data_IF_670987209245
#
_entry.id   IF_670987209245
#
_cell.length_a   1.000
_cell.length_b   1.000
_cell.length_c   1.000
_cell.angle_alpha   90.00
_cell.angle_beta   90.00
_cell.angle_gamma   90.00
#
_symmetry.space_group_name_H-M   'P 1'
#
loop_
_entity.id
_entity.type
_entity.pdbx_description
1 polymer ?
#
# COMPACT_ATOMS: atom_id res chain seq x y z
N UNK A 1 1.98 -16.33 3.08
CA UNK A 1 1.43 -15.98 1.51
C UNK A 1 2.11 -14.17 1.08
N UNK A 2 1.90 -13.02 1.90
CA UNK A 2 2.40 -11.88 1.33
C UNK A 2 3.85 -12.13 1.00
N UNK A 3 4.75 -12.77 2.29
CA UNK A 3 6.13 -12.48 1.70
C UNK A 3 6.35 -13.58 0.87
N UNK A 4 5.86 -14.89 0.17
CA UNK A 4 6.08 -15.37 -0.81
C UNK A 4 5.95 -14.88 -1.98
N UNK A 5 4.72 -14.10 -2.11
CA UNK A 5 4.21 -13.37 -3.20
C UNK A 5 5.64 -12.18 -3.39
N UNK A 6 5.74 -11.32 -2.74
CA UNK A 6 6.72 -10.23 -2.99
C UNK A 6 7.99 -11.31 -3.16
N UNK A 7 8.58 -12.20 -2.37
CA UNK A 7 9.96 -12.62 -3.24
C UNK A 7 10.21 -13.25 -4.38
N UNK A 8 8.80 -14.13 -4.97
CA UNK A 8 9.07 -14.14 -6.11
C UNK A 8 8.91 -13.21 -7.23
N UNK A 9 8.22 -12.23 -6.89
CA UNK A 9 8.37 -11.03 -7.80
C UNK A 9 9.39 -10.40 -7.74
N UNK A 10 9.92 -10.16 -6.52
CA UNK A 10 11.46 -9.22 -6.57
C UNK A 10 10.78 -8.09 -5.98
N UNK A 11 9.43 -8.29 -4.95
CA UNK A 11 9.14 -7.08 -4.48
C UNK A 11 10.07 -6.45 -3.15
N UNK A 12 10.92 -5.53 -2.75
CA UNK A 12 10.90 -5.17 -1.71
C UNK A 12 9.99 -4.25 -0.78
N UNK A 13 8.77 -3.76 -0.86
CA UNK A 13 8.47 -2.74 -0.68
C UNK A 13 6.63 -3.55 -0.85
N UNK A 14 6.09 -3.43 0.51
CA UNK A 14 4.62 -3.77 1.13
C UNK A 14 4.29 -2.68 1.86
N UNK A 15 2.75 -2.58 1.03
CA UNK A 15 2.07 -0.87 1.50
C UNK A 15 0.82 -1.99 1.96
N UNK A 16 0.20 -1.20 3.22
CA UNK A 16 -0.69 -1.59 4.20
C UNK A 16 -1.75 -0.21 3.97
N UNK A 17 -3.02 -0.83 3.52
CA UNK A 17 -4.26 0.11 3.68
C UNK A 17 -5.64 -0.38 4.83
N UNK A 18 -6.38 -0.35 4.32
CA UNK A 18 -7.91 -0.92 5.02
C UNK A 18 -8.04 -0.05 6.45
N UNK A 19 -9.31 -0.19 7.07
CA UNK A 19 -9.92 0.30 8.36
C UNK A 19 -9.33 -0.43 9.61
N UNK A 20 -8.84 -2.11 9.37
CA UNK A 20 -8.43 -2.98 10.00
C UNK A 20 -6.93 -2.23 10.71
N UNK A 21 -6.05 -1.44 9.73
CA UNK A 21 -4.78 -0.72 10.25
C UNK A 21 -4.72 -0.30 11.26
N UNK A 22 -5.94 0.81 11.38
CA UNK A 22 -5.94 1.39 13.15
C UNK A 22 -5.99 0.43 14.05
N UNK A 23 -6.12 -0.64 14.03
CA UNK A 23 -5.36 -1.58 15.16
C UNK A 23 -4.09 -1.46 15.20
N UNK A 24 -3.73 -0.76 16.24
CA UNK A 24 -2.04 -0.33 16.58
C UNK A 24 -1.18 -2.35 16.68
N UNK A 25 -2.21 -2.78 17.78
CA UNK A 25 -1.48 -4.20 17.82
C UNK A 25 -0.86 -4.79 16.42
N UNK A 26 -2.04 -5.32 15.49
CA UNK A 26 -1.54 -5.23 14.44
C UNK A 26 -0.38 -4.92 13.56
N UNK A 27 -0.44 -3.32 13.44
CA UNK A 27 0.76 -2.63 12.90
C UNK A 27 1.72 -3.32 13.45
N UNK A 28 2.32 -2.84 14.62
CA UNK A 28 3.37 -3.54 15.35
C UNK A 28 3.50 -4.93 15.26
N UNK A 29 2.99 -5.92 15.09
CA UNK A 29 3.46 -7.34 14.86
C UNK A 29 3.40 -7.55 12.91
N UNK A 30 2.76 -6.37 12.24
CA UNK A 30 3.31 -6.85 11.03
C UNK A 30 4.79 -6.32 10.83
N UNK A 31 5.06 -5.12 11.76
CA UNK A 31 6.21 -4.31 11.41
C UNK A 31 7.63 -5.35 11.92
N UNK A 32 7.12 -6.16 12.93
CA UNK A 32 8.13 -7.12 13.55
C UNK A 32 8.14 -8.51 12.50
N UNK A 33 7.28 -8.68 12.25
CA UNK A 33 7.21 -10.37 11.23
C UNK A 33 7.68 -9.94 9.80
N UNK A 34 7.74 -8.68 9.42
CA UNK A 34 7.89 -8.51 7.86
C UNK A 34 9.43 -7.14 8.23
N UNK A 35 10.42 -7.17 9.11
CA UNK A 35 10.99 -6.41 9.34
C UNK A 35 12.18 -6.13 8.10
N UNK A 36 12.14 -7.24 7.36
CA UNK A 36 12.62 -7.29 5.90
C UNK A 36 12.44 -6.91 4.75
N UNK A 37 11.74 -6.17 5.27
CA UNK A 37 10.46 -5.33 3.50
C UNK A 37 10.41 -3.94 4.15
N UNK A 38 11.04 -3.29 3.28
CA UNK A 38 10.11 -1.47 3.53
C UNK A 38 8.31 -1.61 3.51
N UNK A 39 7.94 -1.30 4.89
CA UNK A 39 6.45 -1.62 5.17
C UNK A 39 6.12 0.67 5.04
N UNK A 40 5.05 0.18 4.37
CA UNK A 40 4.47 1.77 4.26
C UNK A 40 2.85 1.37 4.46
N UNK A 41 2.88 2.27 5.69
CA UNK A 41 1.26 2.34 6.15
C UNK A 41 0.77 3.74 6.16
N UNK A 42 -0.32 3.90 6.53
CA UNK A 42 -1.43 5.30 6.48
C UNK A 42 -0.88 6.47 7.17
N UNK A 43 -0.68 7.70 6.77
CA UNK A 43 -0.16 8.32 8.29
C UNK A 43 -0.78 9.74 7.92
N UNK A 44 -0.88 10.15 6.57
CA UNK A 44 -1.68 11.50 6.21
C UNK A 44 -3.07 11.70 5.99
N UNK A 45 -3.70 10.12 5.46
CA UNK A 45 -5.06 10.04 5.03
C UNK A 45 -5.19 8.26 6.26
N UNK A 46 -7.12 8.65 6.52
CA UNK A 46 -7.29 7.55 6.77
C UNK A 46 -7.24 6.04 6.41
N UNK A 47 -6.50 5.25 6.93
CA UNK A 47 -6.53 3.98 6.66
C UNK A 47 -7.53 3.23 5.92
N UNK A 48 -9.08 4.04 6.71
CA UNK A 48 -10.38 3.28 6.00
C UNK A 48 -10.40 3.69 5.10
N UNK A 49 -11.88 3.95 4.53
CA UNK A 49 -12.70 4.43 3.56
C UNK A 49 -13.03 6.09 2.76
N UNK A 50 -12.45 6.76 4.34
CA UNK A 50 -12.37 8.02 4.22
C UNK A 50 -11.38 8.55 2.87
N UNK A 51 -9.97 7.20 2.55
CA UNK A 51 -8.97 7.92 1.63
C UNK A 51 -9.34 6.90 0.45
N UNK A 52 -10.30 6.38 -0.04
CA UNK A 52 -10.92 5.54 -0.84
C UNK A 52 -10.79 6.73 -2.25
N UNK A 53 -11.57 7.62 -1.87
CA UNK A 53 -11.62 8.45 -3.10
C UNK A 53 -9.96 9.50 -3.86
N UNK A 54 -9.02 9.35 -2.97
CA UNK A 54 -7.87 9.79 -3.05
C UNK A 54 -7.02 8.82 -4.06
N UNK A 55 -7.61 7.35 -3.46
CA UNK A 55 -6.46 6.47 -3.94
C UNK A 55 -7.20 6.56 -5.80
N UNK A 56 -8.38 6.57 -5.97
CA UNK A 56 -9.37 6.38 -7.37
C UNK A 56 -8.76 7.70 -7.84
N UNK A 57 -8.79 8.48 -7.55
CA UNK A 57 -8.55 10.02 -8.32
C UNK A 57 -6.63 9.51 -8.59
N UNK A 58 -5.94 9.63 -7.56
CA UNK A 58 -4.38 9.12 -7.92
C UNK A 58 -4.45 8.00 -9.25
N UNK A 59 -5.11 6.77 -9.01
CA UNK A 59 -5.34 5.69 -10.26
C UNK A 59 -5.56 6.22 -11.40
N UNK A 60 -6.72 7.20 -11.53
CA UNK A 60 -7.04 7.79 -12.96
C UNK A 60 -6.30 8.89 -13.28
N UNK A 61 -5.86 9.62 -12.53
CA UNK A 61 -4.35 10.22 -12.77
C UNK A 61 -2.97 9.37 -13.46
N UNK A 62 -2.44 8.64 -13.44
CA UNK A 62 -1.56 7.94 -13.44
C UNK A 62 -2.44 7.04 -14.97
N UNK A 63 -3.35 6.56 -14.59
CA UNK A 63 -4.38 6.37 -16.36
C UNK A 63 -4.21 6.65 -17.30
N UNK A 64 -4.52 8.21 -16.95
CA UNK A 64 -4.62 9.03 -17.91
C UNK A 64 -3.45 10.05 -18.48
N UNK A 65 -2.48 9.78 -17.94
CA UNK A 65 -0.56 10.12 -18.03
C UNK A 65 0.24 9.32 -18.95
N UNK A 66 -0.56 7.47 -18.39
CA UNK A 66 0.09 6.83 -19.16
C UNK A 66 -0.34 6.36 -20.86
N UNK A 67 -1.77 6.85 -21.08
CA UNK A 67 -2.39 7.34 -22.25
C UNK A 67 -2.30 8.37 -23.07
N UNK A 68 -1.49 9.49 -22.10
CA UNK A 68 -1.22 10.48 -22.93
C UNK A 68 0.80 10.38 -23.42
N UNK A 69 1.27 9.84 -23.07
CA UNK A 69 2.76 9.10 -23.56
C UNK A 69 2.47 8.76 -25.04
N UNK A 70 2.26 8.79 -26.24
CA UNK A 70 2.55 8.20 -27.09
C UNK A 70 4.43 7.77 -26.98
N UNK A 71 4.37 6.26 -26.91
CA UNK A 71 5.96 6.63 -27.27
C UNK A 71 6.41 6.55 -29.09
#
# INVERSE_FOLDING_TARGET
MVRDHAARRGISTLVFSGGVLHNRLLVCRLTFYLADFTLLFPHQLPAGDGAIAFGQAAVAAARWQAHRTPS
#
